data_IF_675067133586
#
_entry.id   IF_675067133586
#
_cell.length_a   1.000
_cell.length_b   1.000
_cell.length_c   1.000
_cell.angle_alpha   90.00
_cell.angle_beta   90.00
_cell.angle_gamma   90.00
#
_symmetry.space_group_name_H-M   'P 1'
#
loop_
_entity.id
_entity.type
_entity.pdbx_description
1 polymer ?
#
# COMPACT_ATOMS: atom_id res chain seq x y z
N UNK A 1 1.16 -41.93 19.35
CA UNK A 1 2.58 -40.39 18.36
C UNK A 1 1.13 -39.14 18.66
N UNK A 2 1.36 -38.47 19.18
CA UNK A 2 0.83 -37.14 19.87
C UNK A 2 0.97 -36.02 18.16
N UNK A 3 -0.44 -35.88 18.17
CA UNK A 3 -0.57 -34.60 17.39
C UNK A 3 0.61 -33.44 17.80
N UNK A 4 0.73 -32.78 16.86
CA UNK A 4 1.47 -31.57 17.33
C UNK A 4 0.27 -30.59 17.56
N UNK A 5 0.05 -29.77 18.98
CA UNK A 5 -0.65 -28.90 19.12
C UNK A 5 -0.13 -27.99 18.24
N UNK A 6 -0.66 -27.52 17.25
CA UNK A 6 -0.47 -25.92 16.17
C UNK A 6 -0.59 -25.41 17.51
N UNK A 7 0.18 -24.13 17.41
CA UNK A 7 -0.15 -23.25 18.51
C UNK A 7 -0.88 -22.51 17.73
N UNK A 8 -1.75 -21.68 18.58
CA UNK A 8 -2.94 -21.08 17.80
C UNK A 8 -2.02 -19.96 17.43
N UNK A 9 -2.40 -19.60 16.37
CA UNK A 9 -1.09 -18.72 15.34
C UNK A 9 -2.03 -17.56 16.09
N UNK A 10 -0.98 -16.51 16.99
CA UNK A 10 -0.87 -15.29 17.69
C UNK A 10 -1.35 -14.04 17.14
N UNK A 11 -2.23 -13.40 16.42
CA UNK A 11 -2.66 -12.14 15.73
C UNK A 11 -1.82 -11.42 15.88
N UNK A 12 -1.10 -10.91 15.34
CA UNK A 12 0.04 -9.38 15.64
C UNK A 12 -0.65 -8.56 15.63
N UNK A 13 0.44 -7.84 16.99
CA UNK A 13 0.48 -6.96 17.54
C UNK A 13 -0.59 -5.57 16.35
N UNK A 14 -1.45 -4.78 16.90
CA UNK A 14 -1.76 -3.75 16.00
C UNK A 14 -1.16 -2.35 16.64
N UNK A 15 -0.93 -1.02 15.79
CA UNK A 15 -0.30 -0.14 15.87
C UNK A 15 -1.92 0.57 15.08
N UNK A 16 -2.20 2.47 15.79
CA UNK A 16 -3.01 2.71 14.88
C UNK A 16 -2.21 4.40 14.42
N UNK A 17 -2.57 4.40 12.94
CA UNK A 17 -2.26 5.32 12.46
C UNK A 17 -2.91 7.28 12.48
N UNK A 18 -2.47 7.64 12.23
CA UNK A 18 -3.37 9.18 12.20
C UNK A 18 -4.64 9.25 12.36
N UNK A 19 -5.15 8.39 10.84
CA UNK A 19 -6.53 8.48 11.07
C UNK A 19 -7.64 7.64 11.72
N UNK A 20 -6.73 7.16 12.89
CA UNK A 20 -7.24 6.06 14.16
C UNK A 20 -7.57 4.82 13.66
N UNK A 21 -6.96 4.11 12.00
CA UNK A 21 -7.49 3.22 11.66
C UNK A 21 -6.10 1.75 12.54
N UNK A 22 -6.59 1.33 12.89
CA UNK A 22 -5.81 -0.38 13.12
C UNK A 22 -4.88 -0.89 12.24
N UNK A 23 -3.79 -0.98 12.33
CA UNK A 23 -3.14 -1.33 11.25
C UNK A 23 -2.04 -2.80 11.73
N UNK A 24 -2.40 -4.05 11.51
CA UNK A 24 -1.14 -5.09 11.91
C UNK A 24 0.17 -4.40 11.80
N UNK A 25 0.89 -4.76 12.31
CA UNK A 25 2.56 -4.19 12.68
C UNK A 25 2.67 -5.52 11.80
N UNK A 26 2.46 -6.33 11.66
CA UNK A 26 3.49 -7.00 11.02
C UNK A 26 2.53 -7.55 9.46
N UNK A 27 2.75 -7.04 7.95
CA UNK A 27 2.24 -6.94 6.92
C UNK A 27 2.67 -8.43 5.72
N UNK A 28 2.11 -9.04 4.78
CA UNK A 28 2.76 -9.68 4.28
C UNK A 28 2.42 -8.66 2.64
N UNK A 29 3.85 -8.91 1.90
CA UNK A 29 4.50 -8.26 0.87
C UNK A 29 3.85 -8.69 -0.19
N UNK A 30 3.30 -8.27 -1.17
CA UNK A 30 2.63 -9.18 -2.52
C UNK A 30 3.66 -9.03 -3.64
N UNK A 31 5.10 -8.55 -3.85
CA UNK A 31 6.33 -8.23 -4.43
C UNK A 31 6.56 -9.41 -5.07
N UNK A 32 6.37 -10.03 -6.39
CA UNK A 32 6.78 -11.37 -6.88
C UNK A 32 7.38 -11.22 -8.14
N UNK A 33 8.47 -10.78 -8.07
CA UNK A 33 9.02 -10.39 -9.72
C UNK A 33 9.46 -11.25 -10.75
N UNK A 34 8.88 -11.11 -11.92
CA UNK A 34 9.52 -12.23 -12.79
C UNK A 34 8.26 -13.12 -12.66
N UNK A 35 7.34 -13.43 -11.78
CA UNK A 35 6.22 -14.42 -11.44
C UNK A 35 4.87 -13.47 -10.79
N UNK A 36 4.55 -12.58 -11.18
CA UNK A 36 3.44 -12.15 -10.24
C UNK A 36 2.26 -13.02 -9.55
N UNK A 37 1.41 -13.54 -10.57
CA UNK A 37 0.62 -14.78 -9.89
C UNK A 37 1.72 -15.55 -9.29
N UNK A 38 3.11 -16.55 -9.17
CA UNK A 38 3.48 -17.43 -8.21
C UNK A 38 3.45 -16.83 -6.54
N UNK A 39 3.08 -15.60 -6.61
CA UNK A 39 2.81 -14.94 -5.14
C UNK A 39 1.52 -15.59 -4.40
N UNK A 40 0.67 -16.46 -5.00
CA UNK A 40 -0.84 -16.88 -4.63
C UNK A 40 -0.79 -17.78 -3.41
N UNK A 41 0.30 -18.68 -3.54
CA UNK A 41 0.26 -20.08 -2.07
C UNK A 41 0.73 -18.92 -1.44
N UNK A 42 1.72 -18.05 -1.41
CA UNK A 42 2.17 -17.16 -0.48
C UNK A 42 0.98 -16.99 0.85
N UNK A 43 0.39 -16.11 -0.29
CA UNK A 43 -0.93 -15.27 0.61
C UNK A 43 -1.87 -16.51 1.12
N UNK A 44 -2.50 -17.26 0.55
CA UNK A 44 -2.92 -18.37 0.74
C UNK A 44 -2.36 -19.32 2.38
N UNK A 45 -1.15 -19.21 2.20
CA UNK A 45 -0.29 -19.72 3.65
C UNK A 45 -0.42 -18.53 4.58
N UNK A 46 -0.61 -17.19 4.07
CA UNK A 46 -0.74 -16.03 5.08
C UNK A 46 -1.49 -15.90 6.12
N UNK A 47 -2.70 -16.25 4.97
CA UNK A 47 -4.25 -16.18 5.35
C UNK A 47 -4.72 -17.13 6.81
N UNK A 48 -4.18 -18.20 6.27
CA UNK A 48 -4.17 -19.62 6.99
C UNK A 48 -3.36 -19.27 8.47
N UNK A 49 -2.24 -18.67 8.63
CA UNK A 49 -1.67 -18.52 9.95
C UNK A 49 -1.87 -16.83 10.59
N UNK A 50 -2.91 -16.02 9.51
CA UNK A 50 -3.55 -14.87 10.83
C UNK A 50 -3.19 -13.93 10.07
N UNK A 51 -2.18 -13.73 9.22
CA UNK A 51 -2.25 -12.25 8.27
C UNK A 51 -3.28 -11.75 8.17
N UNK A 52 -3.42 -10.46 8.33
CA UNK A 52 -4.51 -9.43 8.02
C UNK A 52 -4.40 -8.02 7.28
N UNK A 53 -3.11 -7.57 7.03
CA UNK A 53 -2.83 -6.66 6.23
C UNK A 53 -1.82 -7.28 5.30
N UNK A 54 -1.74 -6.85 4.16
CA UNK A 54 -1.47 -7.29 2.82
C UNK A 54 -0.98 -5.79 1.97
N UNK A 55 0.15 -5.60 1.38
CA UNK A 55 0.90 -5.05 0.51
C UNK A 55 1.42 -4.99 -0.80
N UNK A 56 0.50 -5.05 -1.54
CA UNK A 56 0.40 -4.64 -3.39
C UNK A 56 0.91 -3.67 -3.98
N UNK A 57 0.95 -3.46 -5.52
CA UNK A 57 0.86 -2.29 -5.59
C UNK A 57 0.37 -2.39 -7.23
N UNK A 58 -0.13 -1.32 -8.27
CA UNK A 58 -0.59 -1.27 -9.60
C UNK A 58 0.68 -1.91 -10.10
N UNK A 59 1.91 -1.49 -9.57
CA UNK A 59 3.91 -1.78 -10.63
C UNK A 59 3.53 -3.36 -10.50
N UNK A 60 3.36 -4.43 -9.34
CA UNK A 60 3.36 -5.59 -9.37
C UNK A 60 2.55 -6.60 -9.91
N UNK A 61 1.81 -5.93 -10.70
CA UNK A 61 0.57 -6.44 -12.07
C UNK A 61 -0.16 -8.01 -11.35
N UNK A 62 -0.22 -7.76 -10.23
CA UNK A 62 -1.01 -8.96 -9.51
C UNK A 62 -2.02 -8.31 -8.61
N UNK A 63 -2.73 -7.18 -8.45
CA UNK A 63 -3.87 -7.10 -7.69
C UNK A 63 -4.98 -7.55 -7.81
N UNK A 64 -5.09 -8.31 -9.20
CA UNK A 64 -6.63 -9.26 -9.12
C UNK A 64 -6.13 -10.38 -8.39
N UNK A 65 -5.08 -10.92 -8.84
CA UNK A 65 -5.13 -12.44 -7.81
C UNK A 65 -4.96 -12.03 -6.18
N UNK A 66 -3.98 -11.24 -5.90
CA UNK A 66 -4.35 -10.66 -4.18
C UNK A 66 -5.63 -10.29 -4.25
N UNK A 67 -6.44 -9.59 -4.59
CA UNK A 67 -8.14 -9.63 -4.62
C UNK A 67 -8.86 -10.88 -4.44
N UNK A 68 -8.22 -12.08 -5.62
CA UNK A 68 -9.06 -12.65 -5.77
C UNK A 68 -8.76 -13.95 -4.42
N UNK A 69 -7.24 -13.98 -3.66
CA UNK A 69 -7.40 -14.71 -2.66
C UNK A 69 -8.32 -14.25 -1.39
N UNK A 70 -7.66 -12.81 -1.03
CA UNK A 70 -8.09 -12.25 -0.34
C UNK A 70 -9.69 -12.24 -0.13
N UNK A 71 -10.69 -12.40 -1.26
CA UNK A 71 -11.76 -12.52 -0.95
C UNK A 71 -12.40 -14.46 -0.76
N UNK A 72 -11.57 -14.96 -1.42
CA UNK A 72 -11.73 -16.62 -1.18
C UNK A 72 -11.24 -16.82 0.37
N UNK A 73 -10.83 -16.01 1.27
CA UNK A 73 -9.90 -16.44 2.50
C UNK A 73 -11.24 -16.70 3.45
N UNK A 74 -12.23 -16.18 3.22
CA UNK A 74 -13.11 -15.69 4.40
C UNK A 74 -12.81 -15.09 5.56
N UNK A 75 -12.19 -14.19 5.21
CA UNK A 75 -12.00 -12.91 6.43
C UNK A 75 -12.77 -12.28 6.41
N UNK A 76 -13.32 -11.71 7.28
CA UNK A 76 -14.35 -10.31 6.73
C UNK A 76 -13.63 -9.12 6.48
N UNK A 77 -14.05 -8.61 5.62
CA UNK A 77 -12.84 -7.28 4.68
C UNK A 77 -13.02 -6.36 5.97
N UNK A 78 -13.31 -6.16 6.73
CA UNK A 78 -13.12 -4.98 8.31
C UNK A 78 -12.17 -5.50 8.68
N UNK A 79 -11.51 -6.25 8.74
CA UNK A 79 -10.35 -7.36 9.66
C UNK A 79 -9.17 -7.04 8.82
N UNK A 80 -9.30 -6.91 7.36
CA UNK A 80 -8.07 -6.85 6.10
C UNK A 80 -8.20 -5.54 6.16
N UNK A 81 -6.51 -5.18 5.89
CA UNK A 81 -6.19 -3.79 5.67
C UNK A 81 -4.96 -4.01 4.72
N UNK A 82 -5.67 -3.91 3.25
CA UNK A 82 -4.77 -3.60 2.03
C UNK A 82 -4.48 -2.28 1.64
N UNK A 83 -3.08 -2.48 1.46
CA UNK A 83 -2.09 -1.46 0.95
C UNK A 83 -2.25 -1.45 -0.59
N UNK A 84 -2.44 -0.99 -1.61
CA UNK A 84 -1.51 -0.56 -2.66
C UNK A 84 -1.24 0.91 -3.12
N UNK A 85 -0.66 1.12 -3.90
CA UNK A 85 0.18 2.00 -4.59
C UNK A 85 -0.13 2.62 -6.18
N UNK A 86 -0.43 4.15 -5.68
CA UNK A 86 0.17 4.69 -6.92
C UNK A 86 1.19 4.47 -7.94
N UNK A 87 1.59 4.11 -9.33
CA UNK A 87 2.75 3.93 -10.29
C UNK A 87 3.20 5.53 -10.12
N UNK A 88 4.70 5.53 -10.80
CA UNK A 88 4.97 6.85 -11.02
C UNK A 88 4.56 7.39 -12.28
N UNK A 89 3.79 6.43 -13.49
CA UNK A 89 3.70 6.82 -14.46
C UNK A 89 2.19 7.41 -14.77
N UNK A 90 2.00 7.43 -13.50
CA UNK A 90 0.45 7.97 -13.21
C UNK A 90 0.07 8.85 -12.36
N UNK A 91 1.22 9.83 -12.00
CA UNK A 91 1.03 10.92 -10.83
C UNK A 91 -0.10 12.07 -11.58
N UNK A 92 0.11 12.19 -12.84
CA UNK A 92 -1.18 12.76 -13.90
C UNK A 92 -2.16 12.28 -13.91
N UNK A 93 -3.00 11.00 -13.39
CA UNK A 93 -4.07 10.74 -12.96
C UNK A 93 -4.15 9.37 -11.88
N UNK A 94 -4.28 10.36 -10.62
CA UNK A 94 -4.25 9.98 -9.72
C UNK A 94 -5.77 9.25 -9.37
N UNK A 95 -6.89 9.63 -9.68
CA UNK A 95 -8.34 8.85 -10.05
C UNK A 95 -8.49 7.87 -10.44
N UNK A 96 -7.86 8.05 -11.75
CA UNK A 96 -7.93 6.81 -12.85
C UNK A 96 -7.21 5.67 -12.32
N UNK A 97 -6.01 6.21 -11.78
CA UNK A 97 -4.89 4.85 -11.16
C UNK A 97 -5.66 4.10 -10.43
N UNK A 98 -6.42 5.22 -9.32
CA UNK A 98 -7.02 4.25 -7.92
C UNK A 98 -8.48 3.10 -8.17
N UNK A 99 -9.12 3.92 -9.24
CA UNK A 99 -10.42 3.06 -9.86
C UNK A 99 -9.94 1.91 -10.01
N UNK A 100 -8.58 2.47 -10.91
CA UNK A 100 -8.08 0.49 -12.14
C UNK A 100 -7.90 -0.56 -10.31
N UNK A 101 -6.97 -0.40 -9.96
CA UNK A 101 -6.52 -0.26 -8.65
C UNK A 101 -7.75 -1.62 -7.74
N UNK A 102 -8.73 -0.38 -7.66
CA UNK A 102 -10.31 -0.74 -6.74
C UNK A 102 -10.59 -2.19 -7.65
N UNK A 103 -10.46 -2.01 -8.73
CA UNK A 103 -11.48 -2.80 -9.85
C UNK A 103 -10.69 -4.14 -10.54
N UNK A 104 -9.00 -3.98 -9.80
CA UNK A 104 -8.10 -5.09 -10.03
C UNK A 104 -9.04 -5.59 -8.64
N UNK A 105 -8.59 -5.30 -7.86
CA UNK A 105 -8.61 -6.04 -6.42
C UNK A 105 -9.83 -6.32 -5.94
N UNK A 106 -11.01 -6.07 -6.66
CA UNK A 106 -12.62 -6.20 -6.68
C UNK A 106 -12.68 -6.26 -5.28
N UNK A 107 -12.49 -5.12 -4.22
CA UNK A 107 -12.85 -4.99 -2.93
C UNK A 107 -13.83 -3.70 -3.19
N UNK A 108 -14.18 -3.45 -2.02
CA UNK A 108 -15.44 -2.59 -1.33
C UNK A 108 -14.70 -1.41 -1.66
N UNK A 109 -13.95 -1.47 -0.76
CA UNK A 109 -12.81 -0.30 -0.52
C UNK A 109 -11.11 -0.75 -0.47
N UNK A 110 -10.27 0.58 -0.57
CA UNK A 110 -8.70 0.13 -0.02
C UNK A 110 -8.60 0.97 1.20
N UNK A 111 -7.89 0.25 2.15
CA UNK A 111 -7.34 1.14 3.54
C UNK A 111 -6.40 2.01 3.28
N UNK A 112 -5.48 1.91 2.30
CA UNK A 112 -4.14 2.57 1.92
C UNK A 112 -3.95 2.07 0.96
N UNK A 113 -3.87 3.83 0.35
CA UNK A 113 -3.17 4.27 -0.75
C UNK A 113 -2.50 4.99 -0.95
N UNK A 114 -1.10 4.56 -1.56
CA UNK A 114 0.08 5.38 -1.47
C UNK A 114 0.36 5.91 -2.69
N UNK A 115 1.52 7.05 -2.55
CA UNK A 115 2.51 7.52 -3.90
C UNK A 115 3.51 6.45 -3.58
N UNK A 116 3.33 5.39 -4.33
CA UNK A 116 5.09 4.77 -4.43
C UNK A 116 6.30 5.37 -4.08
N UNK A 117 6.70 6.16 -5.50
CA UNK A 117 7.88 6.92 -5.64
C UNK A 117 7.90 8.68 -5.61
N UNK A 118 8.44 8.71 -5.15
CA UNK A 118 8.20 10.61 -4.81
C UNK A 118 8.54 11.36 -6.25
N UNK A 119 9.01 10.54 -7.17
CA UNK A 119 9.57 10.76 -9.23
C UNK A 119 8.38 10.62 -9.64
N UNK A 120 8.09 11.43 -10.75
CA UNK A 120 7.08 11.09 -11.86
C UNK A 120 7.91 10.66 -13.18
N UNK A 121 7.44 9.79 -13.57
CA UNK A 121 7.84 9.11 -14.90
C UNK A 121 6.57 9.16 -15.96
N UNK A 122 6.81 9.66 -17.51
CA UNK A 122 6.12 9.52 -18.53
C UNK A 122 5.25 8.72 -18.86
N UNK A 123 3.89 8.88 -18.92
CA UNK A 123 2.74 7.82 -18.99
C UNK A 123 3.31 6.72 -20.00
N UNK A 124 3.68 5.27 -19.45
CA UNK A 124 3.79 4.48 -20.49
C UNK A 124 4.78 4.15 -20.37
N UNK A 125 5.84 5.41 -19.57
CA UNK A 125 7.38 4.93 -19.87
C UNK A 125 8.20 4.46 -18.36
N UNK A 126 7.92 3.87 -17.75
CA UNK A 126 8.73 3.37 -16.90
C UNK A 126 9.56 4.02 -16.06
N UNK A 127 10.58 4.24 -16.66
CA UNK A 127 12.14 4.91 -16.65
C UNK A 127 12.69 6.57 -16.97
N UNK A 128 11.32 7.11 -17.92
CA UNK A 128 11.81 8.11 -18.20
C UNK A 128 11.15 9.88 -17.39
N UNK A 129 11.83 10.11 -16.40
CA UNK A 129 11.52 11.35 -15.26
C UNK A 129 10.21 11.87 -16.18
N UNK A 130 9.38 12.57 -15.47
CA UNK A 130 8.94 13.94 -15.92
C UNK A 130 8.57 14.78 -14.98
N UNK A 131 9.26 15.31 -15.26
CA UNK A 131 9.28 16.28 -14.75
C UNK A 131 8.05 17.79 -14.52
N UNK A 132 7.36 17.86 -14.90
CA UNK A 132 5.85 18.27 -15.57
C UNK A 132 4.59 18.55 -14.55
N UNK A 133 5.13 17.51 -13.86
CA UNK A 133 4.36 17.16 -12.45
C UNK A 133 5.06 17.10 -11.00
N UNK A 134 5.05 17.66 -10.10
CA UNK A 134 5.91 17.50 -8.65
C UNK A 134 4.98 17.02 -7.52
N UNK A 135 5.86 16.00 -6.53
CA UNK A 135 4.47 15.15 -6.07
C UNK A 135 4.16 15.49 -4.95
N UNK A 136 4.03 17.21 -4.88
CA UNK A 136 2.95 17.87 -4.10
C UNK A 136 2.09 18.22 -4.97
N UNK A 137 1.81 18.49 -6.04
CA UNK A 137 0.76 18.03 -6.93
C UNK A 137 -0.07 16.94 -7.03
N UNK A 138 0.79 15.70 -7.02
CA UNK A 138 -0.04 14.57 -6.73
C UNK A 138 -0.24 14.05 -5.64
N UNK A 139 -0.05 14.96 -4.61
CA UNK A 139 -0.41 14.56 -3.08
C UNK A 139 -1.76 15.58 -3.46
N UNK A 140 -1.74 16.72 -3.66
CA UNK A 140 -3.04 17.57 -3.58
C UNK A 140 -4.20 16.77 -4.20
N UNK A 141 -3.84 15.89 -5.50
CA UNK A 141 -4.85 14.84 -5.75
C UNK A 141 -5.03 13.67 -5.22
N UNK A 142 -4.26 13.37 -4.83
CA UNK A 142 -4.21 11.93 -3.53
C UNK A 142 -5.66 12.60 -2.15
N UNK A 143 -4.92 14.36 -2.10
CA UNK A 143 -6.10 14.45 -0.82
C UNK A 143 -7.54 14.83 -1.53
N UNK A 144 -8.07 15.18 -2.69
CA UNK A 144 -8.86 15.15 -3.82
C UNK A 144 -9.66 13.47 -3.69
N UNK A 145 -8.97 12.59 -3.84
CA UNK A 145 -9.53 11.59 -4.22
C UNK A 145 -10.12 11.43 -2.53
N UNK A 146 -10.01 11.55 -1.51
CA UNK A 146 -10.36 11.61 -0.16
C UNK A 146 -11.87 11.89 -0.16
N UNK A 147 -12.37 13.35 -0.89
CA UNK A 147 -13.66 13.71 -1.20
C UNK A 147 -14.16 12.75 -2.30
N UNK A 148 -13.72 12.57 -3.34
CA UNK A 148 -14.43 12.11 -4.72
C UNK A 148 -14.07 10.45 -4.62
N UNK A 149 -14.10 9.72 -3.73
CA UNK A 149 -13.81 8.67 -3.30
C UNK A 149 -14.21 8.24 -2.01
N UNK A 150 -14.93 9.18 -1.53
CA UNK A 150 -15.39 8.56 -0.16
C UNK A 150 -16.05 7.84 0.32
N UNK A 151 -15.38 7.05 1.56
CA UNK A 151 -15.45 5.48 1.98
C UNK A 151 -15.21 4.56 1.11
N UNK A 152 -14.65 4.63 -0.53
CA UNK A 152 -13.60 3.86 -1.14
C UNK A 152 -12.54 3.85 -0.48
N UNK A 153 -11.63 4.57 -0.04
CA UNK A 153 -10.18 5.26 -0.12
C UNK A 153 -10.51 5.42 1.65
N UNK A 154 -9.46 5.08 2.54
CA UNK A 154 -9.50 4.89 3.89
C UNK A 154 -8.37 6.01 4.20
N UNK A 155 -7.03 5.71 3.91
CA UNK A 155 -5.89 6.82 4.20
C UNK A 155 -5.04 6.63 3.01
N UNK A 156 -4.22 7.65 3.11
CA UNK A 156 -3.53 8.14 1.57
C UNK A 156 -2.30 7.82 2.40
N UNK A 157 -1.28 7.55 1.44
CA UNK A 157 -0.10 7.91 2.37
C UNK A 157 1.17 8.02 1.19
N UNK A 158 2.59 7.67 1.61
CA UNK A 158 3.45 8.07 0.81
C UNK A 158 4.41 6.69 0.99
N UNK A 159 5.38 6.18 0.29
CA UNK A 159 6.67 5.32 -0.02
C UNK A 159 7.62 6.31 -0.62
N UNK A 160 8.98 5.70 -0.49
CA UNK A 160 10.29 5.91 -0.05
C UNK A 160 10.26 7.39 -0.36
N UNK A 161 10.10 7.84 0.61
CA UNK A 161 9.96 9.63 0.82
C UNK A 161 11.45 9.99 2.06
N UNK A 162 12.30 10.39 1.45
CA UNK A 162 13.34 10.61 2.59
C UNK A 162 12.97 12.34 3.35
N UNK A 163 14.05 11.92 4.67
CA UNK A 163 13.42 13.30 4.95
C UNK A 163 13.04 14.62 4.39
N UNK A 164 13.97 14.92 3.24
CA UNK A 164 13.61 16.29 2.54
C UNK A 164 12.57 16.21 1.96
N UNK A 165 12.43 15.19 0.86
CA UNK A 165 11.01 15.09 0.26
C UNK A 165 9.67 14.99 0.90
N UNK A 166 10.18 14.40 2.40
CA UNK A 166 8.84 14.41 3.40
C UNK A 166 8.35 16.25 3.78
N UNK A 167 9.89 16.62 4.64
CA UNK A 167 9.93 18.11 4.88
C UNK A 167 9.15 19.26 3.70
N UNK A 168 9.48 18.72 2.64
CA UNK A 168 8.67 19.72 1.79
C UNK A 168 7.73 19.27 1.31
N UNK A 169 6.90 18.23 1.35
CA UNK A 169 5.50 18.23 1.35
C UNK A 169 5.01 18.03 2.15
N UNK A 170 5.49 18.21 3.88
CA UNK A 170 4.15 18.85 4.54
C UNK A 170 4.30 20.21 4.75
N UNK A 171 4.72 20.69 4.18
CA UNK A 171 4.97 22.18 4.07
C UNK A 171 3.46 22.82 3.18
N UNK A 172 3.04 22.36 2.16
CA UNK A 172 2.24 22.46 1.48
C UNK A 172 1.09 21.08 1.85
N UNK A 173 0.62 20.16 2.36
CA UNK A 173 0.05 18.93 2.73
C UNK A 173 -1.06 19.72 3.59
N UNK A 174 -2.54 19.80 3.07
CA UNK A 174 -3.85 19.78 4.07
C UNK A 174 -3.78 18.82 5.06
N UNK A 175 -3.38 17.09 4.41
CA UNK A 175 -3.66 15.85 5.06
C UNK A 175 -1.94 15.40 5.65
N UNK A 176 -1.90 15.43 6.46
CA UNK A 176 -0.78 14.30 7.05
C UNK A 176 -0.65 13.00 6.29
N UNK A 177 0.25 12.15 5.62
CA UNK A 177 0.50 11.29 5.31
C UNK A 177 0.33 10.08 6.27
N UNK A 178 -0.71 9.38 5.94
CA UNK A 178 -1.02 8.25 7.01
C UNK A 178 0.63 7.35 7.30
N UNK A 179 1.35 7.05 6.18
CA UNK A 179 2.30 5.95 6.74
C UNK A 179 3.03 6.70 5.47
N UNK A 180 4.72 6.80 5.85
CA UNK A 180 5.77 7.05 4.99
C UNK A 180 6.54 5.32 4.83
N UNK A 181 6.14 4.31 3.82
CA UNK A 181 6.58 2.90 3.53
C UNK A 181 8.37 3.00 2.76
N UNK A 182 9.17 2.51 3.80
CA UNK A 182 10.31 2.54 2.95
C UNK A 182 11.53 1.35 3.77
N UNK A 183 12.47 0.72 2.19
CA UNK A 183 13.17 -0.40 2.72
C UNK A 183 13.79 0.08 3.76
N UNK A 184 13.65 -0.82 5.01
CA UNK A 184 14.10 -0.28 6.20
C UNK A 184 14.76 -2.10 6.34
N UNK A 185 16.32 -2.44 7.04
CA UNK A 185 16.59 -3.37 7.68
C UNK A 185 17.83 -3.60 8.29
N UNK A 186 18.80 -4.29 8.68
CA UNK A 186 19.91 -3.97 9.66
C UNK A 186 21.20 -3.26 8.76
N UNK A 187 21.32 -3.25 7.26
CA UNK A 187 21.96 -2.41 6.60
C UNK A 187 21.75 -1.33 5.86
N UNK A 188 20.47 -0.88 5.77
CA UNK A 188 19.52 0.00 6.02
C UNK A 188 18.92 1.00 6.91
N UNK A 189 19.38 1.67 8.00
CA UNK A 189 18.43 1.77 9.21
C UNK A 189 17.59 3.34 8.53
N UNK A 190 18.59 3.94 8.19
CA UNK A 190 17.84 5.52 7.69
C UNK A 190 17.20 6.01 9.48
N UNK A 191 17.90 6.02 9.75
CA UNK A 191 17.69 6.82 11.83
C UNK A 191 17.37 8.13 11.56
N UNK A 192 17.46 8.72 11.14
CA UNK A 192 16.73 10.02 10.94
C UNK A 192 15.75 9.99 10.35
N UNK A 193 14.76 8.79 9.72
CA UNK A 193 13.60 9.41 9.00
C UNK A 193 12.43 8.36 9.81
N UNK A 194 13.43 7.47 10.84
CA UNK A 194 12.32 6.51 11.81
C UNK A 194 12.18 7.38 12.98
N UNK A 195 12.87 8.52 13.07
CA UNK A 195 12.53 9.20 14.90
C UNK A 195 11.28 9.88 14.13
#
# INVERSE_FOLDING_TARGET
FATPIMAEAQIPPTTKINTGAEVSMVGFGCFNPGNPPGIIPGIEAATKIGYTHYDTAALYENEKEVGDVLRASGIPREKLFVTTKLFNDCHHSVEASFDRSLEALNLDYIDMFLMHWPQATVPGQKYVADDSISFVDTWKQLEKLLETRAGKVKAIGVSNFSVKTLTELLKHAKVVPAMNQIETHPYNQDRELVK
#
